data_IF_343685822931
#
_entry.id   IF_343685822931
#
_cell.length_a   1.000
_cell.length_b   1.000
_cell.length_c   1.000
_cell.angle_alpha   90.00
_cell.angle_beta   90.00
_cell.angle_gamma   90.00
#
_symmetry.space_group_name_H-M   'P 1'
#
loop_
_entity.id
_entity.type
_entity.pdbx_description
1 polymer ?
#
# COMPACT_ATOMS: atom_id res chain seq x y z
N UNK A 1 4.70 8.07 -10.77
CA UNK A 1 4.60 8.69 -9.90
C UNK A 1 6.34 8.70 -9.21
N UNK A 2 6.85 9.67 -9.18
CA UNK A 2 8.17 9.10 -8.04
C UNK A 2 8.06 8.97 -6.91
N UNK A 3 9.01 7.78 -6.41
CA UNK A 3 8.97 6.65 -5.03
C UNK A 3 9.37 7.76 -4.49
N UNK A 4 9.70 8.22 -2.71
CA UNK A 4 10.12 8.77 -1.77
C UNK A 4 11.02 7.66 -1.22
N UNK A 5 11.97 7.40 -1.07
CA UNK A 5 12.85 6.22 -0.19
C UNK A 5 13.04 6.63 1.28
N UNK A 6 12.53 7.43 1.54
CA UNK A 6 12.37 8.22 3.29
C UNK A 6 11.55 7.87 3.97
N UNK A 7 10.59 7.44 2.98
CA UNK A 7 8.88 7.74 3.22
C UNK A 7 8.61 6.06 3.55
N UNK A 8 7.50 5.54 4.03
CA UNK A 8 6.21 4.12 3.88
C UNK A 8 5.52 4.66 4.18
N UNK A 9 4.43 3.64 4.00
CA UNK A 9 3.22 3.86 4.61
C UNK A 9 3.07 2.25 5.31
N UNK A 10 2.34 2.47 6.83
CA UNK A 10 2.32 1.72 7.67
C UNK A 10 0.98 1.14 7.84
N UNK A 11 0.71 0.15 7.99
CA UNK A 11 -0.57 -0.03 8.79
C UNK A 11 -0.54 -0.70 10.13
N UNK A 12 -1.18 -0.31 10.91
CA UNK A 12 -1.34 -0.40 12.16
C UNK A 12 -3.37 -0.31 12.77
N UNK A 13 -3.59 -1.34 13.95
CA UNK A 13 -4.92 -1.32 14.23
C UNK A 13 -5.48 -0.23 14.74
N UNK A 14 -7.23 0.01 14.03
CA UNK A 14 -7.45 -1.25 14.29
C UNK A 14 -7.86 -1.28 11.98
N UNK A 15 -7.50 -2.21 11.63
CA UNK A 15 -7.69 -2.69 10.45
C UNK A 15 -8.70 -3.85 10.15
N UNK A 16 -9.89 -3.07 9.68
CA UNK A 16 -11.12 -4.11 9.05
C UNK A 16 -10.93 -4.85 7.80
N UNK A 17 -9.95 -4.66 6.90
CA UNK A 17 -9.77 -5.27 5.76
C UNK A 17 -10.64 -5.23 4.80
N UNK A 18 -11.51 -3.50 4.35
CA UNK A 18 -12.17 -2.91 3.73
C UNK A 18 -11.74 -3.10 2.22
N UNK A 19 -10.61 -2.93 1.89
CA UNK A 19 -9.76 -2.89 0.71
C UNK A 19 -10.49 -1.73 0.14
N UNK A 20 -10.85 -0.45 0.60
CA UNK A 20 -10.52 0.74 -0.01
C UNK A 20 -9.43 1.72 -0.42
N UNK A 21 -8.56 1.40 0.38
CA UNK A 21 -6.99 1.38 0.43
C UNK A 21 -6.32 0.49 -1.24
N UNK A 22 -6.79 -0.42 -1.47
CA UNK A 22 -6.21 -1.06 -3.05
C UNK A 22 -7.36 -0.41 -4.07
N UNK A 23 -8.54 -0.21 -3.71
CA UNK A 23 -9.16 0.77 -5.03
C UNK A 23 -8.54 2.16 -5.36
N UNK A 24 -8.31 2.77 -4.10
CA UNK A 24 -8.05 4.28 -4.55
C UNK A 24 -6.40 4.13 -4.92
N UNK A 25 -5.09 3.40 -4.78
CA UNK A 25 -4.02 3.04 -4.40
C UNK A 25 -3.75 3.60 -6.37
N UNK A 26 -2.73 4.87 -6.60
CA UNK A 26 -2.71 5.30 -7.89
C UNK A 26 -1.69 4.05 -8.62
N UNK A 27 -1.09 3.61 -7.79
CA UNK A 27 0.11 2.84 -8.21
C UNK A 27 0.02 1.72 -8.46
N UNK A 28 -0.95 1.25 -7.77
CA UNK A 28 -2.24 -0.18 -7.87
C UNK A 28 -2.11 -0.30 -9.15
N UNK A 29 -1.11 -0.82 -10.45
CA UNK A 29 -1.94 -1.22 -11.93
C UNK A 29 -2.49 -2.77 -11.85
N UNK A 30 -3.78 -2.65 -12.23
CA UNK A 30 -3.97 -4.26 -12.88
C UNK A 30 -3.26 -4.63 -14.06
N UNK A 31 -2.82 -5.52 -14.24
CA UNK A 31 -1.62 -5.48 -15.61
C UNK A 31 -3.21 -5.87 -16.53
N UNK A 32 -4.12 -5.63 -17.06
CA UNK A 32 -4.87 -5.85 -17.90
C UNK A 32 -4.33 -5.66 -19.35
N UNK A 33 -3.44 -6.23 -20.22
CA UNK A 33 -3.29 -6.48 -21.58
C UNK A 33 -1.98 -7.21 -21.58
N UNK A 34 -3.27 -8.58 -21.81
CA UNK A 34 -2.24 -9.50 -22.15
C UNK A 34 -3.52 -10.67 -22.27
N UNK A 35 -3.09 -11.87 -23.41
CA UNK A 35 -4.12 -13.28 -23.63
C UNK A 35 -4.38 -13.93 -21.76
N UNK A 36 -3.29 -13.16 -21.09
CA UNK A 36 -3.87 -14.62 -19.92
C UNK A 36 -4.13 -13.13 -18.74
N UNK A 37 -5.13 -13.38 -18.07
CA UNK A 37 -5.51 -12.41 -16.82
C UNK A 37 -5.49 -13.67 -15.80
N UNK A 38 -4.22 -13.16 -15.03
CA UNK A 38 -3.24 -13.85 -14.08
C UNK A 38 -3.58 -13.17 -12.78
N UNK A 39 -4.96 -13.18 -12.37
CA UNK A 39 -4.84 -12.50 -10.80
C UNK A 39 -3.45 -12.94 -9.84
N UNK A 40 -2.69 -13.81 -10.29
CA UNK A 40 -1.93 -13.62 -9.02
C UNK A 40 -0.22 -12.94 -10.18
N UNK A 41 -0.27 -12.66 -11.08
CA UNK A 41 0.62 -11.94 -11.32
C UNK A 41 0.57 -10.17 -11.33
N UNK A 42 -0.31 -9.70 -10.46
CA UNK A 42 -0.66 -8.08 -10.25
C UNK A 42 0.75 -7.89 -9.34
N UNK A 43 0.77 -6.84 -9.96
CA UNK A 43 2.17 -6.06 -9.20
C UNK A 43 1.42 -4.72 -8.61
N UNK A 44 1.18 -5.22 -7.04
CA UNK A 44 0.62 -4.63 -6.05
C UNK A 44 1.38 -3.33 -5.18
N UNK A 45 1.03 -2.25 -5.02
CA UNK A 45 1.45 -1.80 -4.01
C UNK A 45 1.34 -1.50 -2.98
N UNK A 46 -0.37 -2.43 -2.62
CA UNK A 46 -1.43 -2.23 -1.31
C UNK A 46 -2.08 -3.43 -1.72
N UNK A 47 -2.28 -4.48 -0.89
CA UNK A 47 -3.30 -5.92 -0.98
C UNK A 47 -3.95 -5.65 0.24
N UNK A 48 -5.22 -6.71 0.50
CA UNK A 48 -5.77 -6.55 1.39
C UNK A 48 -5.49 -8.74 1.89
N UNK A 49 -4.95 -9.14 3.02
CA UNK A 49 -4.54 -10.50 3.31
C UNK A 49 -5.07 -10.41 4.84
N UNK A 50 -6.03 -11.17 5.38
CA UNK A 50 -6.55 -12.18 6.74
C UNK A 50 -7.01 -10.39 7.37
N UNK A 51 -7.51 -9.34 6.91
CA UNK A 51 -8.57 -8.26 6.85
C UNK A 51 -7.19 -7.22 7.97
N UNK A 52 -6.12 -7.65 7.35
CA UNK A 52 -5.08 -6.39 7.04
C UNK A 52 -4.71 -6.14 5.95
N UNK A 53 -4.10 -4.93 5.76
CA UNK A 53 -3.47 -3.92 4.50
C UNK A 53 -2.21 -4.41 4.44
N UNK A 54 -1.74 -4.83 3.69
CA UNK A 54 -0.16 -5.49 3.30
C UNK A 54 0.06 -4.57 2.45
N UNK A 55 1.63 -3.82 2.89
CA UNK A 55 2.01 -2.58 1.73
C UNK A 55 3.79 -3.01 1.10
N UNK A 56 3.06 -3.24 -0.06
CA UNK A 56 4.68 -3.56 -0.58
C UNK A 56 5.67 -2.14 -1.07
N UNK A 57 6.60 -2.43 -0.27
CA UNK A 57 7.17 -1.31 0.12
C UNK A 57 8.32 -0.96 -1.39
N UNK A 58 8.61 -2.00 -2.33
CA UNK A 58 9.17 -2.05 -3.48
C UNK A 58 8.60 -1.17 -4.65
N UNK A 59 6.83 -1.57 -4.18
CA UNK A 59 6.27 -0.85 -5.48
C UNK A 59 5.68 0.67 -5.17
N UNK A 60 5.57 1.06 -3.59
CA UNK A 60 4.59 2.21 -2.85
C UNK A 60 5.55 3.09 -3.16
N UNK A 61 5.12 4.14 -3.21
CA UNK A 61 5.59 5.30 -3.60
C UNK A 61 5.38 6.07 -2.37
N UNK A 62 4.76 6.05 -1.45
CA UNK A 62 4.35 6.63 -0.24
C UNK A 62 3.62 8.08 -0.53
N UNK A 63 2.26 7.54 -1.50
CA UNK A 63 1.85 9.15 -1.70
C UNK A 63 0.70 9.16 -1.11
N UNK A 64 0.37 8.59 -0.03
CA UNK A 64 -0.47 8.81 1.09
C UNK A 64 -2.07 9.00 0.48
N UNK A 65 -2.41 8.39 -0.27
CA UNK A 65 -4.06 8.34 -0.96
C UNK A 65 -4.60 7.44 -0.36
N UNK A 66 -3.91 6.16 0.14
CA UNK A 66 -4.57 5.23 1.21
C UNK A 66 -4.91 5.32 2.61
N UNK A 67 -3.81 6.07 2.84
CA UNK A 67 -4.12 6.55 4.29
C UNK A 67 -5.21 7.82 3.93
N UNK A 68 -5.31 8.75 3.68
CA UNK A 68 -6.64 9.61 3.43
C UNK A 68 -8.00 9.30 2.90
N UNK A 69 -8.02 7.79 2.42
CA UNK A 69 -8.86 7.48 2.26
C UNK A 69 -9.54 5.82 3.19
N UNK A 70 -8.28 5.49 4.23
CA UNK A 70 -9.01 4.87 5.40
C UNK A 70 -10.18 5.64 6.31
N UNK A 71 -11.11 4.75 6.54
CA UNK A 71 -12.48 5.34 7.45
C UNK A 71 -12.00 5.23 8.65
N UNK A 72 -11.09 4.12 8.67
CA UNK A 72 -10.92 3.64 10.58
C UNK A 72 -9.49 3.97 11.11
N UNK A 73 -8.77 5.30 9.88
CA UNK A 73 -7.60 5.82 10.11
C UNK A 73 -6.15 4.53 10.57
N UNK A 74 -6.12 3.33 9.64
CA UNK A 74 -5.28 2.63 10.19
C UNK A 74 -4.27 2.70 9.43
N UNK A 75 -3.90 3.73 8.48
CA UNK A 75 -2.58 3.65 7.41
C UNK A 75 -2.17 5.34 7.90
N UNK A 76 -0.85 4.56 7.97
CA UNK A 76 -0.32 6.56 8.32
C UNK A 76 1.56 6.48 7.56
N UNK A 77 1.49 7.75 6.86
CA UNK A 77 2.68 7.26 6.62
C UNK A 77 4.02 7.85 7.70
N UNK A 78 5.30 7.10 7.22
CA UNK A 78 6.61 7.37 8.56
C UNK A 78 8.22 7.57 7.66
N UNK A 79 8.38 8.42 8.16
CA UNK A 79 9.82 8.74 7.86
C UNK A 79 10.76 7.70 7.93
N UNK A 80 11.56 6.88 7.20
CA UNK A 80 12.53 6.15 7.62
C UNK A 80 14.07 6.53 7.49
N UNK A 81 14.18 7.24 8.67
CA UNK A 81 15.39 8.77 9.28
C UNK A 81 15.82 7.23 9.82
N UNK A 82 16.92 6.22 9.59
CA UNK A 82 17.58 5.11 10.04
C UNK A 82 17.15 4.57 11.68
N UNK A 83 16.48 4.37 11.92
CA UNK A 83 16.49 3.41 13.40
C UNK A 83 17.96 3.20 13.25
N UNK A 84 18.75 3.78 14.10
CA UNK A 84 19.63 3.40 14.95
C UNK A 84 19.12 3.30 16.18
N UNK A 85 18.57 2.21 16.32
CA UNK A 85 18.14 2.34 18.19
C UNK A 85 19.70 1.30 18.98
N UNK A 86 19.86 1.68 19.65
CA UNK A 86 21.29 1.29 20.55
C UNK A 86 21.07 0.33 21.04
#
# INVERSE_FOLDING_TARGET
>A
MPKNKNKKIIQTDPCNGCGICVSVCPVNTKLAKGDGFDEYSASLAIYVINGGAVINDEICTACGTCSRNCPVGSLSIIETTGQATA
#
